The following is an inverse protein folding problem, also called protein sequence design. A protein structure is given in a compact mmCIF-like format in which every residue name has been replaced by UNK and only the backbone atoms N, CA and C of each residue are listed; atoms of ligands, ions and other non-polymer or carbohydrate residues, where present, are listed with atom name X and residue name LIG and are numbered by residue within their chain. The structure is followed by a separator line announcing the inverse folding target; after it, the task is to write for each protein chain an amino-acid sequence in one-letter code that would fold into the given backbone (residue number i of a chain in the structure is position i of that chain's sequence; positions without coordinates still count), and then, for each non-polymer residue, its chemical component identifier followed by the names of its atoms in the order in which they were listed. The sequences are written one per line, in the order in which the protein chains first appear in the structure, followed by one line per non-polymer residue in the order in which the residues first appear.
data_IF_179489454892
#
_entry.id   IF_179489454892
#
_cell.length_a   1.000
_cell.length_b   1.000
_cell.length_c   1.000
_cell.angle_alpha   90.00
_cell.angle_beta   90.00
_cell.angle_gamma   90.00
#
_symmetry.space_group_name_H-M   'P 1'
#
loop_
_entity.id
_entity.type
_entity.pdbx_description
1 polymer ?
#
# COMPACT_ATOMS: atom_id res chain seq x y z
N UNK A 1 21.33 14.21 -7.21
CA UNK A 1 20.86 12.98 -7.09
C UNK A 1 21.52 11.83 -6.61
N UNK A 2 20.57 11.56 -5.39
CA UNK A 2 21.13 10.75 -4.25
C UNK A 2 21.47 9.07 -5.37
N UNK A 3 21.78 8.38 -4.17
CA UNK A 3 22.13 6.87 -4.78
C UNK A 3 20.51 6.67 -5.07
N UNK A 4 19.55 6.67 -3.66
CA UNK A 4 18.44 6.00 -4.42
C UNK A 4 17.77 6.32 -5.35
N UNK A 5 17.80 8.17 -5.99
CA UNK A 5 16.80 8.52 -6.93
C UNK A 5 17.33 7.80 -7.98
N UNK A 6 18.58 7.20 -7.87
CA UNK A 6 19.39 6.60 -9.46
C UNK A 6 18.74 5.00 -9.45
N UNK A 7 18.89 4.99 -8.36
CA UNK A 7 18.13 3.09 -8.26
C UNK A 7 16.61 4.03 -8.68
N UNK A 8 15.67 4.31 -8.05
CA UNK A 8 14.54 4.71 -8.30
C UNK A 8 13.86 4.92 -9.77
N UNK A 9 15.13 5.85 -10.55
CA UNK A 9 15.21 6.14 -11.82
C UNK A 9 15.19 4.83 -12.68
N UNK A 10 16.02 4.35 -12.66
CA UNK A 10 16.40 2.76 -12.93
C UNK A 10 15.30 1.90 -13.20
N UNK A 11 14.61 1.53 -11.89
CA UNK A 11 13.46 0.92 -11.33
C UNK A 11 12.20 1.61 -12.55
N UNK A 12 11.95 2.76 -12.58
CA UNK A 12 11.03 3.51 -13.09
C UNK A 12 11.04 2.88 -14.44
N UNK A 13 12.15 3.17 -15.03
CA UNK A 13 12.43 3.15 -16.82
C UNK A 13 12.40 1.49 -16.87
N UNK A 14 12.72 0.81 -16.41
CA UNK A 14 12.55 -0.77 -16.48
C UNK A 14 11.20 -0.92 -16.37
N UNK A 15 10.13 -0.84 -15.86
CA UNK A 15 9.36 -0.53 -15.69
C UNK A 15 7.67 0.00 -16.44
N UNK A 16 8.44 1.48 -16.84
CA UNK A 16 7.92 2.23 -17.91
C UNK A 16 7.00 3.15 -17.15
N UNK A 17 7.54 3.32 -15.95
CA UNK A 17 6.96 4.45 -15.04
C UNK A 17 7.22 5.69 -15.25
N UNK A 18 6.45 6.87 -14.93
CA UNK A 18 7.42 8.17 -15.53
C UNK A 18 7.24 8.59 -13.86
N UNK A 19 8.49 9.22 -13.56
CA UNK A 19 8.21 10.39 -12.68
C UNK A 19 8.83 11.46 -12.95
N UNK A 20 7.67 12.33 -11.37
CA UNK A 20 7.15 13.44 -11.96
C UNK A 20 8.78 14.14 -11.44
N UNK A 21 8.93 15.23 -11.83
CA UNK A 21 10.39 16.14 -12.58
C UNK A 21 10.54 16.63 -10.79
N UNK A 22 9.93 16.17 -9.82
CA UNK A 22 10.47 17.17 -8.66
C UNK A 22 11.82 17.04 -8.05
N UNK A 23 12.53 18.20 -7.62
CA UNK A 23 13.98 18.16 -6.96
C UNK A 23 13.97 17.40 -6.03
N UNK A 24 14.41 15.96 -6.19
CA UNK A 24 14.74 15.29 -4.83
C UNK A 24 16.52 15.49 -4.07
N UNK A 25 16.16 15.60 -2.70
CA UNK A 25 17.60 15.37 -2.12
C UNK A 25 17.43 14.75 -1.04
N UNK A 26 18.69 14.55 -0.91
CA UNK A 26 19.09 13.17 -0.30
C UNK A 26 18.33 12.88 1.18
N UNK A 27 18.14 11.40 0.96
CA UNK A 27 17.59 10.72 2.48
C UNK A 27 18.72 9.71 3.35
N UNK A 28 18.16 9.80 4.20
CA UNK A 28 18.30 8.77 5.26
C UNK A 28 17.16 8.74 6.64
N UNK A 29 16.77 7.47 6.48
CA UNK A 29 15.69 7.10 7.11
C UNK A 29 14.25 6.06 6.64
N UNK A 30 14.04 5.33 7.07
CA UNK A 30 12.30 4.76 6.28
C UNK A 30 11.63 5.76 5.55
N UNK A 31 10.96 6.52 6.90
CA UNK A 31 10.02 7.50 6.60
C UNK A 31 10.28 8.36 5.28
N UNK A 32 11.51 9.17 5.28
CA UNK A 32 11.88 9.77 4.60
C UNK A 32 12.26 8.94 3.04
N UNK A 33 12.34 7.78 3.14
CA UNK A 33 12.43 6.85 1.88
C UNK A 33 11.04 6.67 1.13
N UNK A 34 10.34 6.93 2.14
CA UNK A 34 8.61 6.29 1.50
C UNK A 34 7.81 7.82 0.97
N UNK A 35 8.39 9.03 1.41
CA UNK A 35 7.69 10.38 1.05
C UNK A 35 8.59 10.83 -0.10
N UNK A 36 9.55 10.61 -0.47
CA UNK A 36 10.05 10.28 -1.58
C UNK A 36 9.42 9.41 -2.64
N UNK A 37 9.24 8.13 -2.51
CA UNK A 37 8.50 7.22 -2.99
C UNK A 37 7.22 7.49 -3.58
N UNK A 38 6.46 8.43 -2.34
CA UNK A 38 5.12 9.35 -2.36
C UNK A 38 5.19 9.91 -3.68
N UNK A 39 6.60 10.91 -3.58
CA UNK A 39 6.64 12.15 -4.70
C UNK A 39 6.61 11.75 -5.90
N UNK A 40 7.52 10.60 -6.05
CA UNK A 40 7.91 10.05 -7.48
C UNK A 40 6.88 9.38 -7.83
N UNK A 41 5.97 8.74 -7.41
CA UNK A 41 4.62 7.89 -7.78
C UNK A 41 3.11 8.54 -7.66
N UNK A 42 3.19 9.72 -6.95
CA UNK A 42 1.93 10.22 -6.67
C UNK A 42 0.85 10.49 -7.83
N UNK A 43 1.23 10.92 -9.13
CA UNK A 43 1.18 10.95 -10.48
C UNK A 43 0.39 9.50 -10.71
N UNK A 44 0.81 8.41 -10.36
CA UNK A 44 0.57 6.96 -11.30
C UNK A 44 0.05 5.72 -9.99
N UNK A 45 -0.23 6.18 -8.88
CA UNK A 45 -1.04 5.44 -8.03
C UNK A 45 -2.96 6.39 -7.90
N UNK A 46 -3.70 5.58 -7.11
CA UNK A 46 -4.78 6.26 -6.50
C UNK A 46 -4.27 7.14 -4.96
N UNK A 47 -4.17 8.22 -4.67
CA UNK A 47 -4.14 8.87 -3.32
C UNK A 47 -5.24 9.33 -2.92
N UNK A 48 -4.97 9.18 -1.67
CA UNK A 48 -6.35 9.19 -0.90
C UNK A 48 -6.31 10.30 0.69
N UNK A 49 -6.73 11.41 0.68
CA UNK A 49 -6.31 12.17 1.92
C UNK A 49 -7.63 11.73 3.30
N UNK A 50 -7.17 10.57 4.15
CA UNK A 50 -7.74 10.51 5.35
C UNK A 50 -7.99 11.05 5.88
N UNK A 51 -9.16 11.74 6.72
CA UNK A 51 -10.28 12.42 7.61
C UNK A 51 -9.49 12.14 8.89
N UNK A 52 -8.85 12.69 9.57
CA UNK A 52 -8.70 12.40 10.92
C UNK A 52 -9.93 12.71 12.14
N UNK A 53 -9.85 11.84 12.33
CA UNK A 53 -10.89 11.25 13.50
C UNK A 53 -12.35 10.88 13.36
N UNK A 54 -12.64 10.14 12.09
CA UNK A 54 -12.78 9.52 11.72
C UNK A 54 -13.34 7.60 12.16
N UNK A 55 -13.90 7.20 13.08
CA UNK A 55 -13.64 6.05 13.54
C UNK A 55 -14.09 4.55 12.68
N UNK A 56 -13.65 3.79 12.88
CA UNK A 56 -12.84 2.69 11.89
C UNK A 56 -13.91 1.89 11.14
N UNK A 57 -14.73 1.89 11.91
CA UNK A 57 -16.60 1.46 11.32
C UNK A 57 -16.63 2.13 9.71
N UNK A 58 -16.84 3.41 9.63
CA UNK A 58 -17.39 4.56 8.40
C UNK A 58 -16.08 4.57 7.54
N UNK A 59 -14.60 3.78 7.76
CA UNK A 59 -14.10 3.83 6.27
C UNK A 59 -13.38 2.83 6.23
N UNK A 60 -13.39 1.64 7.02
CA UNK A 60 -12.27 0.20 6.69
C UNK A 60 -12.84 -0.56 5.66
N UNK A 61 -14.07 -0.41 5.53
CA UNK A 61 -14.45 -0.86 4.35
C UNK A 61 -14.58 -0.30 3.12
N UNK A 62 -14.32 0.93 3.29
CA UNK A 62 -14.29 2.01 1.81
C UNK A 62 -12.61 2.15 1.51
N UNK A 63 -11.52 2.12 2.30
CA UNK A 63 -10.42 1.91 2.42
C UNK A 63 -9.66 0.59 1.49
N UNK A 64 -10.68 -0.64 1.86
CA UNK A 64 -10.30 -1.67 1.31
C UNK A 64 -11.27 -2.14 -0.26
N UNK A 65 -12.13 -1.48 -0.07
CA UNK A 65 -12.61 -1.13 -1.36
C UNK A 65 -11.63 -0.64 -2.90
N UNK A 66 -11.38 0.81 -1.66
CA UNK A 66 -10.36 1.58 -2.84
C UNK A 66 -8.63 0.91 -3.10
N UNK A 67 -8.19 -0.02 -2.27
CA UNK A 67 -7.55 -0.88 -2.27
C UNK A 67 -7.27 -1.99 -3.39
N UNK A 68 -8.31 -2.35 -3.63
CA UNK A 68 -9.21 -3.44 -4.59
C UNK A 68 -9.66 -2.85 -6.01
N UNK A 69 -9.34 -1.38 -6.13
CA UNK A 69 -9.83 -0.68 -7.10
C UNK A 69 -8.55 -0.20 -7.72
N UNK A 70 -7.55 -0.03 -7.30
CA UNK A 70 -6.29 -0.19 -7.71
C UNK A 70 -5.85 -1.41 -8.94
N UNK A 71 -6.11 -2.13 -8.60
CA UNK A 71 -5.77 -3.79 -9.83
C UNK A 71 -7.07 -3.31 -10.76
N UNK A 72 -6.41 -3.81 -12.25
CA UNK A 72 -7.40 -2.88 -13.20
C UNK A 72 -7.79 -4.80 -13.46
N UNK A 73 -8.92 -4.49 -13.62
CA UNK A 73 -10.15 -6.06 -13.76
C UNK A 73 -10.13 -6.78 -12.63
N UNK A 74 -9.89 -6.52 -11.87
CA UNK A 74 -9.87 -7.60 -10.71
C UNK A 74 -11.65 -7.62 -10.02
N UNK A 75 -11.73 -8.84 -9.66
CA UNK A 75 -13.35 -9.44 -9.27
C UNK A 75 -13.13 -9.71 -8.11
N UNK A 76 -12.24 -9.51 -7.23
CA UNK A 76 -12.52 -9.32 -5.76
C UNK A 76 -13.63 -8.05 -5.07
N UNK A 77 -13.86 -8.14 -4.32
CA UNK A 77 -14.92 -7.44 -3.26
C UNK A 77 -15.00 -7.42 -2.17
N UNK A 78 -15.08 -6.44 -1.27
CA UNK A 78 -15.68 -6.56 0.06
C UNK A 78 -16.95 -7.16 0.26
N UNK A 79 -16.99 -8.19 0.94
CA UNK A 79 -18.19 -9.37 1.32
C UNK A 79 -18.60 -8.49 2.65
N UNK A 80 -18.00 -8.84 3.59
CA UNK A 80 -18.04 -8.20 5.23
C UNK A 80 -16.76 -7.41 5.93
N UNK A 81 -16.88 -6.86 6.73
CA UNK A 81 -16.02 -6.03 7.05
C UNK A 81 -16.47 -6.10 8.94
N UNK A 82 -16.35 -6.92 9.22
CA UNK A 82 -17.33 -6.77 11.24
C UNK A 82 -15.80 -6.33 12.01
N UNK A 83 -16.87 -6.54 12.94
CA UNK A 83 -15.85 -6.26 14.58
C UNK A 83 -17.13 -6.67 15.44
N UNK A 84 -16.70 -7.66 16.47
CA UNK A 84 -17.47 -8.11 17.46
C UNK A 84 -16.76 -7.49 19.00
N UNK A 85 -15.44 -6.83 18.76
CA UNK A 85 -15.25 -6.43 19.64
C UNK A 85 -14.80 -4.97 20.07
N UNK A 86 -15.49 -3.97 19.58
CA UNK A 86 -15.60 -2.55 19.80
C UNK A 86 -14.47 -2.02 18.76
N UNK A 87 -14.24 -2.92 17.70
CA UNK A 87 -13.33 -2.51 16.76
C UNK A 87 -11.46 -2.66 17.10
N UNK A 88 -11.72 -3.18 17.65
CA UNK A 88 -10.68 -3.84 18.19
C UNK A 88 -10.04 -4.75 17.59
N UNK A 89 -10.20 -5.73 17.25
CA UNK A 89 -10.28 -6.28 15.84
C UNK A 89 -11.05 -6.08 14.35
N UNK A 90 -10.89 -6.40 13.33
CA UNK A 90 -12.01 -5.90 12.55
C UNK A 90 -11.57 -7.40 11.24
N UNK A 91 -12.82 -8.24 11.57
CA UNK A 91 -12.26 -9.87 10.48
C UNK A 91 -13.12 -9.33 8.90
N UNK A 92 -11.93 -9.39 7.87
CA UNK A 92 -12.28 -8.84 6.32
C UNK A 92 -12.55 -10.12 6.30
N UNK A 93 -13.63 -10.12 5.05
CA UNK A 93 -13.68 -11.33 4.26
C UNK A 93 -14.17 -10.02 2.49
N UNK A 94 -13.27 -10.72 1.28
CA UNK A 94 -13.27 -10.64 0.30
C UNK A 94 -13.70 -11.73 -0.60
N UNK A 95 -14.75 -11.41 -1.70
CA UNK A 95 -14.73 -12.48 -2.72
C UNK A 95 -15.12 -12.26 -3.81
N UNK A 96 -14.64 -13.24 -4.62
CA UNK A 96 -14.38 -12.64 -5.78
C UNK A 96 -15.84 -13.61 -6.57
N UNK A 97 -15.69 -12.86 -8.26
CA UNK A 97 -16.81 -13.38 -8.97
C UNK A 97 -17.49 -14.94 -9.11
N UNK A 98 -15.79 -15.58 -8.94
CA UNK A 98 -16.33 -17.05 -9.23
C UNK A 98 -16.83 -17.46 -7.48
N UNK A 99 -16.32 -17.00 -6.80
CA UNK A 99 -17.41 -17.27 -5.28
C UNK A 99 -16.05 -18.26 -4.53
N UNK A 100 -14.44 -17.34 -5.10
CA UNK A 100 -13.58 -17.63 -4.14
C UNK A 100 -13.59 -16.63 -2.30
N UNK A 101 -13.30 -17.38 -1.78
CA UNK A 101 -12.94 -16.28 -0.62
C UNK A 101 -12.02 -16.54 0.17
N UNK A 102 -11.44 -14.86 0.30
CA UNK A 102 -10.18 -14.57 1.13
C UNK A 102 -10.43 -13.88 2.58
N UNK A 103 -9.95 -14.49 3.44
CA UNK A 103 -10.36 -13.72 4.69
C UNK A 103 -8.74 -13.19 5.55
N UNK A 104 -9.11 -12.44 6.56
CA UNK A 104 -7.77 -11.90 6.55
C UNK A 104 -8.75 -11.12 8.54
N UNK A 105 -7.90 -10.68 9.50
CA UNK A 105 -8.10 -10.45 10.53
C UNK A 105 -7.09 -9.72 10.82
N UNK A 106 -7.31 -8.19 11.14
CA UNK A 106 -6.58 -6.81 10.98
C UNK A 106 -6.63 -6.48 13.24
N UNK A 107 -6.08 -6.04 13.41
CA UNK A 107 -5.79 -6.03 15.16
C UNK A 107 -5.37 -4.75 15.06
N UNK A 108 -5.68 -4.03 16.89
CA UNK A 108 -5.36 -2.49 16.86
C UNK A 108 -5.82 -1.75 15.99
N UNK A 109 -7.08 -1.99 15.46
CA UNK A 109 -7.83 -0.95 14.76
C UNK A 109 -8.39 0.26 15.35
N UNK A 110 -8.45 0.27 16.62
CA UNK A 110 -9.52 1.20 17.47
C UNK A 110 -8.40 2.74 17.23
N UNK A 111 -7.20 2.08 17.59
CA UNK A 111 -6.27 3.11 17.62
C UNK A 111 -5.42 3.92 16.20
N UNK A 112 -6.47 3.23 15.04
CA UNK A 112 -5.65 3.68 13.92
C UNK A 112 -6.39 5.07 13.32
N UNK A 113 -5.98 5.92 13.61
CA UNK A 113 -6.33 7.51 13.13
C UNK A 113 -6.17 7.51 11.23
N UNK A 114 -6.08 6.96 10.87
CA UNK A 114 -5.46 6.88 9.28
C UNK A 114 -5.97 5.35 8.54
N UNK A 115 -4.93 4.86 8.51
CA UNK A 115 -4.74 3.55 7.94
C UNK A 115 -4.39 2.41 8.63
N UNK A 116 -5.56 1.18 9.18
CA UNK A 116 -4.55 0.28 9.91
C UNK A 116 -3.30 -0.44 9.85
N UNK A 117 -2.01 -0.64 10.38
CA UNK A 117 -1.07 -0.73 10.66
C UNK A 117 -0.31 -2.06 10.08
N UNK A 118 -1.67 -3.13 9.87
CA UNK A 118 -1.52 -3.80 9.37
C UNK A 118 -1.69 -4.38 7.94
N UNK A 119 -3.25 -3.42 7.50
CA UNK A 119 -3.70 -3.33 6.24
C UNK A 119 -3.20 -3.65 4.95
N UNK A 120 -1.78 -2.54 4.63
CA UNK A 120 -1.15 -2.63 3.61
C UNK A 120 -0.41 -3.90 3.38
N UNK A 121 -0.05 -4.73 4.65
CA UNK A 121 0.54 -6.11 4.35
C UNK A 121 -0.36 -7.28 4.14
N UNK A 122 -1.39 -7.25 4.73
CA UNK A 122 -2.74 -7.57 4.50
C UNK A 122 -3.01 -7.76 2.78
N UNK A 123 -3.09 -6.78 2.32
CA UNK A 123 -3.62 -6.09 0.85
C UNK A 123 -2.59 -6.50 -0.15
N UNK A 124 -0.97 -6.15 0.60
CA UNK A 124 0.30 -7.13 -0.13
C UNK A 124 -0.18 -8.58 -0.47
N UNK A 125 -0.45 -9.26 0.35
CA UNK A 125 -0.38 -10.61 0.55
C UNK A 125 -1.43 -11.24 0.21
N UNK A 126 -2.93 -10.77 -0.17
CA UNK A 126 -3.50 -11.14 -0.75
C UNK A 126 -3.46 -11.22 -2.44
N UNK A 127 -2.97 -9.80 -2.80
CA UNK A 127 -2.55 -9.00 -3.77
C UNK A 127 -1.64 -9.98 -4.73
N UNK A 128 -0.98 -10.81 -4.08
CA UNK A 128 0.34 -11.26 -4.71
C UNK A 128 -0.36 -12.59 -4.77
N UNK A 129 -0.82 -13.19 -3.93
CA UNK A 129 -1.71 -14.43 -4.08
C UNK A 129 -2.81 -14.90 -5.02
N UNK A 130 -3.64 -13.69 -5.38
CA UNK A 130 -4.77 -13.63 -5.63
C UNK A 130 -4.95 -12.78 -6.86
N UNK A 131 -4.14 -12.12 -7.49
CA UNK A 131 -4.09 -11.44 -8.38
C UNK A 131 -2.95 -11.18 -9.15
N UNK A 132 -2.56 -10.71 -10.58
CA UNK A 132 -1.68 -10.39 -11.61
C UNK A 132 -0.77 -9.75 -10.74
N UNK A 133 -1.14 -8.65 -10.32
CA UNK A 133 -0.24 -8.03 -9.62
C UNK A 133 -0.60 -7.48 -7.92
N UNK A 134 0.76 -7.08 -7.49
CA UNK A 134 0.86 -7.05 -6.07
C UNK A 134 0.62 -5.83 -5.63
N UNK A 135 -0.50 -5.02 -4.94
CA UNK A 135 -0.35 -3.83 -3.97
C UNK A 135 0.58 -3.30 -3.31
N UNK A 136 1.09 -2.38 -3.68
CA UNK A 136 2.32 -1.59 -2.68
C UNK A 136 1.78 0.01 -2.14
N UNK A 137 1.67 0.06 -1.02
CA UNK A 137 1.05 1.04 -0.46
C UNK A 137 2.30 2.21 -0.17
N UNK A 138 2.66 3.29 -0.44
CA UNK A 138 3.64 4.69 -0.03
C UNK A 138 2.53 5.58 1.19
N UNK A 139 3.59 5.80 2.29
CA UNK A 139 2.93 7.05 3.09
C UNK A 139 3.88 8.27 3.10
N UNK A 140 2.99 9.10 3.09
CA UNK A 140 3.59 10.67 3.18
C UNK A 140 3.16 11.13 5.09
N UNK A 141 2.99 12.19 4.95
CA UNK A 141 2.92 13.28 6.39
C UNK A 141 1.23 13.01 6.05
N UNK A 142 0.83 12.88 5.58
CA UNK A 142 -0.75 13.01 4.80
C UNK A 142 -1.03 13.94 3.16
N UNK A 143 -1.06 12.73 2.20
CA UNK A 143 -1.99 12.01 2.00
C UNK A 143 -0.96 10.51 1.69
N UNK A 144 -1.95 9.32 1.35
CA UNK A 144 -1.06 8.09 1.21
C UNK A 144 -1.63 7.47 -0.38
N UNK A 145 -0.55 7.20 -1.38
CA UNK A 145 -0.23 6.14 -2.32
C UNK A 145 -1.03 5.10 -2.59
N UNK A 146 -1.66 4.59 -3.57
CA UNK A 146 -1.37 2.86 -3.41
C UNK A 146 -1.52 2.57 -5.17
N UNK A 147 -0.53 1.81 -5.32
CA UNK A 147 -0.08 1.08 -6.54
C UNK A 147 -0.22 -0.71 -6.91
N UNK A 148 -0.79 -0.61 -7.58
CA UNK A 148 -0.85 -2.01 -8.31
C UNK A 148 0.15 -2.49 -9.52
N UNK A 149 1.07 -2.89 -8.76
CA UNK A 149 2.36 -3.27 -10.06
C UNK A 149 3.00 -4.69 -9.99
N UNK A 150 3.31 -5.06 -11.04
CA UNK A 150 3.65 -6.19 -11.68
C UNK A 150 4.16 -7.08 -10.37
N UNK A 151 4.47 -8.17 -10.11
CA UNK A 151 4.99 -8.87 -8.98
C UNK A 151 6.61 -8.73 -8.65
N UNK A 152 7.43 -8.56 -10.02
CA UNK A 152 8.96 -8.54 -10.03
C UNK A 152 8.81 -6.99 -9.75
N UNK A 153 8.36 -6.29 -10.08
CA UNK A 153 7.99 -4.51 -9.52
C UNK A 153 7.91 -4.14 -8.48
N UNK A 154 7.10 -5.15 -7.88
CA UNK A 154 6.75 -4.78 -6.26
C UNK A 154 8.33 -5.32 -5.19
N UNK A 155 8.51 -6.52 -6.15
CA UNK A 155 9.88 -7.08 -5.06
C UNK A 155 10.87 -6.48 -5.19
N UNK A 156 11.36 -5.61 -6.34
CA UNK A 156 12.20 -5.19 -6.59
C UNK A 156 12.21 -3.73 -5.63
N UNK A 157 11.31 -2.84 -5.75
CA UNK A 157 10.98 -1.46 -4.96
C UNK A 157 10.77 -1.84 -3.58
N UNK A 158 10.48 -3.14 -3.26
CA UNK A 158 10.72 -3.26 -1.27
C UNK A 158 12.00 -3.58 -1.30
N UNK A 159 12.41 -3.89 -2.11
CA UNK A 159 14.50 -4.24 -1.89
C UNK A 159 15.22 -3.42 -1.97
N UNK A 160 14.90 -2.13 -2.71
CA UNK A 160 15.45 -0.77 -2.34
C UNK A 160 14.84 0.03 -1.72
N UNK A 161 14.05 0.14 -0.85
CA UNK A 161 13.36 0.48 0.30
C UNK A 161 14.41 -0.48 1.58
N UNK A 162 14.17 -1.61 1.53
CA UNK A 162 15.50 -1.61 2.73
C UNK A 162 16.63 -1.46 2.69
N UNK A 163 17.06 -1.28 1.42
CA UNK A 163 18.42 -1.06 1.41
C UNK A 163 19.04 0.11 1.67
N UNK A 164 18.34 0.86 1.32
CA UNK A 164 18.30 2.29 1.47
C UNK A 164 17.36 3.03 2.92
N UNK A 165 16.69 2.17 3.47
CA UNK A 165 16.29 2.29 4.83
C UNK A 165 17.24 1.68 6.26
N UNK A 166 18.36 1.14 5.67
CA UNK A 166 19.35 0.40 6.24
C UNK A 166 18.49 -0.46 6.70
N UNK A 167 17.98 -1.45 6.05
CA UNK A 167 16.79 -2.53 7.03
C UNK A 167 17.58 -3.87 6.54
N UNK A 168 17.95 -4.41 7.49
CA UNK A 168 18.71 -5.89 6.83
C UNK A 168 17.54 -7.11 6.44
N UNK A 169 18.25 -8.05 5.62
CA UNK A 169 17.31 -9.38 4.84
C UNK A 169 15.91 -10.02 6.32
N UNK A 170 16.29 -9.53 7.52
CA UNK A 170 16.28 -10.65 8.49
C UNK A 170 15.51 -10.05 9.62
N UNK A 171 14.49 -8.88 9.22
CA UNK A 171 13.01 -8.40 9.54
C UNK A 171 12.01 -8.32 8.75
#
# INVERSE_FOLDING_TARGET
MSDFDKDLYKFALRYGYQISDSDHSEPSNTSLVHAHLFDAFELLGHVEYSEQGCGPANYLWELIDVYLQQIPGNSWKVYDCDSDDGWMTAKVELVSSDGETYQFVLEDIFDSDWVPAQLPAKMRAFSKENCDKTLVTFFGDDPFVILAMPHNAAEEIYSLIRKHAGLTQSD
#
